data_IF_548784937380
#
_entry.id   IF_548784937380
#
_cell.length_a   1.000
_cell.length_b   1.000
_cell.length_c   1.000
_cell.angle_alpha   90.00
_cell.angle_beta   90.00
_cell.angle_gamma   90.00
#
_symmetry.space_group_name_H-M   'P 1'
#
loop_
_entity.id
_entity.type
_entity.pdbx_description
1 polymer ?
#
# COMPACT_ATOMS: atom_id res chain seq x y z
N UNK A 1 10.06 -5.53 20.23
CA UNK A 1 10.39 -6.71 19.54
C UNK A 1 10.42 -7.06 18.21
N UNK A 2 11.35 -7.32 16.98
CA UNK A 2 11.25 -7.04 15.91
C UNK A 2 11.76 -8.65 15.53
N UNK A 3 11.13 -8.87 14.15
CA UNK A 3 11.20 -10.58 13.37
C UNK A 3 12.64 -11.23 13.41
N UNK A 4 13.41 -10.41 14.25
CA UNK A 4 14.88 -10.96 14.10
C UNK A 4 14.44 -11.96 15.33
N UNK A 5 14.04 -11.53 16.35
CA UNK A 5 13.44 -12.56 17.48
C UNK A 5 12.66 -13.94 17.57
N UNK A 6 12.01 -13.49 16.15
CA UNK A 6 10.91 -15.06 15.93
C UNK A 6 12.57 -16.22 15.72
N UNK A 7 11.73 -17.32 16.54
CA UNK A 7 12.60 -18.80 15.85
C UNK A 7 12.19 -19.13 14.47
N UNK A 8 13.17 -19.82 14.03
CA UNK A 8 13.27 -20.27 12.64
C UNK A 8 11.76 -21.42 12.63
N UNK A 9 11.48 -22.32 13.49
CA UNK A 9 9.90 -22.48 13.21
C UNK A 9 8.65 -21.39 13.75
N UNK A 10 9.11 -20.44 13.88
CA UNK A 10 7.92 -19.88 13.98
C UNK A 10 6.69 -19.53 12.17
N UNK A 11 5.59 -19.93 12.69
CA UNK A 11 4.84 -20.20 11.00
C UNK A 11 4.37 -18.26 10.64
N UNK A 12 5.36 -17.71 9.26
CA UNK A 12 4.74 -16.52 9.19
C UNK A 12 3.51 -16.65 8.14
N UNK A 13 3.35 -18.49 6.76
CA UNK A 13 2.27 -18.34 6.16
C UNK A 13 1.52 -19.31 6.61
N UNK A 14 0.39 -19.29 7.45
CA UNK A 14 -0.55 -20.46 7.74
C UNK A 14 -0.93 -21.37 6.81
N UNK A 15 -1.61 -20.75 5.92
CA UNK A 15 -2.29 -20.83 4.03
C UNK A 15 -1.45 -22.30 3.44
N UNK A 16 0.22 -21.77 3.43
CA UNK A 16 0.95 -22.76 2.87
C UNK A 16 2.08 -23.56 4.02
N UNK A 17 1.72 -23.13 5.21
CA UNK A 17 2.54 -23.55 5.89
C UNK A 17 3.97 -23.51 6.09
N UNK A 18 4.13 -21.86 5.82
CA UNK A 18 6.08 -21.31 5.71
C UNK A 18 6.18 -20.91 6.96
N UNK A 19 7.35 -21.53 7.26
CA UNK A 19 8.05 -21.05 8.55
C UNK A 19 8.58 -19.94 8.01
N UNK A 20 9.28 -18.97 8.95
CA UNK A 20 10.81 -18.50 9.30
C UNK A 20 11.83 -18.80 8.68
N UNK A 21 11.91 -20.22 8.87
CA UNK A 21 13.06 -21.20 8.67
C UNK A 21 12.84 -21.14 7.27
N UNK A 22 12.19 -21.36 6.36
CA UNK A 22 11.82 -21.89 4.91
C UNK A 22 12.06 -20.32 4.51
N UNK A 23 11.60 -19.10 4.75
CA UNK A 23 11.62 -17.52 3.85
C UNK A 23 13.32 -17.85 4.37
N UNK A 24 14.46 -17.96 5.00
CA UNK A 24 15.64 -17.80 5.11
C UNK A 24 16.05 -18.74 4.54
N UNK A 25 15.73 -20.05 4.17
CA UNK A 25 16.50 -20.70 3.24
C UNK A 25 15.61 -20.64 2.10
N UNK A 26 15.02 -20.11 1.84
CA UNK A 26 14.63 -19.27 0.26
C UNK A 26 15.87 -17.91 -0.13
N UNK A 27 16.25 -17.12 0.78
CA UNK A 27 17.10 -15.89 0.89
C UNK A 27 18.42 -16.82 0.26
N UNK A 28 18.69 -17.11 1.38
CA UNK A 28 20.05 -18.67 1.17
C UNK A 28 20.35 -18.70 0.19
N UNK A 29 19.22 -19.26 -0.53
CA UNK A 29 19.03 -19.72 -2.24
C UNK A 29 18.87 -18.81 -3.40
N UNK A 30 19.43 -17.21 -2.87
CA UNK A 30 19.05 -16.29 -3.70
C UNK A 30 18.31 -15.51 -4.05
N UNK A 31 16.89 -15.65 -2.99
CA UNK A 31 15.55 -15.09 -3.13
C UNK A 31 15.64 -13.57 -2.82
N UNK A 32 15.52 -12.55 -3.51
CA UNK A 32 16.05 -11.37 -2.67
C UNK A 32 14.61 -10.34 -2.90
N UNK A 33 13.69 -10.41 -4.03
CA UNK A 33 12.55 -9.79 -3.71
C UNK A 33 10.93 -11.02 -3.48
N UNK A 34 9.68 -10.41 -3.07
CA UNK A 34 8.56 -10.54 -2.85
C UNK A 34 7.61 -11.59 -3.88
N UNK A 35 8.66 -11.19 -5.10
CA UNK A 35 7.90 -11.95 -6.24
C UNK A 35 8.39 -13.71 -6.44
N UNK A 36 9.72 -13.60 -6.07
CA UNK A 36 10.41 -14.39 -6.17
C UNK A 36 10.50 -15.24 -4.71
N UNK A 37 10.09 -14.60 -3.63
CA UNK A 37 9.64 -15.63 -2.26
C UNK A 37 8.18 -16.19 -2.21
N UNK A 38 7.36 -15.50 -3.05
CA UNK A 38 5.74 -16.40 -3.66
C UNK A 38 5.91 -16.98 -4.53
N UNK A 39 6.64 -17.22 -5.34
CA UNK A 39 7.47 -18.34 -6.63
C UNK A 39 7.80 -19.23 -5.92
N UNK A 40 8.91 -19.23 -4.84
CA UNK A 40 9.72 -20.30 -4.10
C UNK A 40 8.88 -21.03 -2.83
N UNK A 41 8.05 -19.92 -2.23
CA UNK A 41 7.47 -20.73 -0.71
C UNK A 41 5.79 -20.71 -1.13
N UNK A 42 5.09 -20.41 -1.74
CA UNK A 42 3.62 -20.08 -1.72
C UNK A 42 2.98 -18.93 -0.53
N UNK A 43 4.03 -18.15 0.08
CA UNK A 43 3.98 -17.22 0.89
C UNK A 43 3.38 -16.40 0.27
N UNK A 44 2.02 -15.43 0.88
CA UNK A 44 1.29 -14.43 0.21
C UNK A 44 0.47 -14.88 -0.66
N UNK A 45 0.41 -16.16 -1.46
CA UNK A 45 -0.53 -16.39 -2.46
C UNK A 45 -1.85 -16.90 -2.43
N UNK A 46 -1.97 -16.82 -0.68
CA UNK A 46 -3.43 -17.65 -0.69
C UNK A 46 -4.19 -16.51 -0.25
N UNK A 47 -4.65 -16.42 0.79
CA UNK A 47 -5.40 -15.25 2.09
C UNK A 47 -4.52 -13.98 1.67
N UNK A 48 -3.25 -13.55 1.78
CA UNK A 48 -2.67 -12.54 1.65
C UNK A 48 -2.12 -11.93 3.02
N UNK A 49 -2.64 -12.22 3.88
CA UNK A 49 -2.47 -11.67 5.77
C UNK A 49 -1.33 -11.71 5.71
N UNK A 50 -0.32 -12.59 5.59
CA UNK A 50 1.17 -12.89 6.04
C UNK A 50 2.25 -11.82 5.43
N UNK A 51 1.52 -10.82 4.06
CA UNK A 51 2.51 -10.45 3.05
C UNK A 51 3.41 -9.35 4.15
N UNK A 52 2.95 -8.64 4.75
CA UNK A 52 3.80 -7.54 5.31
C UNK A 52 4.69 -8.67 6.41
N UNK A 53 4.24 -9.58 7.08
CA UNK A 53 5.20 -10.14 7.83
C UNK A 53 6.25 -10.77 7.44
N UNK A 54 5.91 -11.57 6.24
CA UNK A 54 6.62 -12.53 5.33
C UNK A 54 7.99 -11.34 4.43
N UNK A 55 7.16 -10.05 3.95
CA UNK A 55 8.04 -9.08 3.39
C UNK A 55 9.29 -8.44 4.65
N UNK A 56 8.80 -8.29 5.82
CA UNK A 56 9.80 -7.93 7.13
C UNK A 56 10.49 -9.11 7.60
N UNK A 57 10.40 -10.49 7.30
CA UNK A 57 11.39 -11.48 7.26
C UNK A 57 12.33 -11.39 6.32
N UNK A 58 11.90 -11.44 5.04
CA UNK A 58 13.01 -11.20 3.91
C UNK A 58 13.46 -10.18 4.26
N UNK A 59 13.59 -8.64 4.21
CA UNK A 59 13.76 -7.88 4.42
C UNK A 59 15.02 -7.76 5.50
N UNK A 60 14.62 -9.01 6.80
CA UNK A 60 15.77 -8.50 7.77
C UNK A 60 16.63 -9.63 7.29
N UNK A 61 16.49 -10.68 6.41
CA UNK A 61 17.47 -11.90 5.91
C UNK A 61 18.42 -11.32 5.22
N UNK A 62 17.89 -10.36 4.01
CA UNK A 62 18.54 -9.98 3.01
C UNK A 62 19.84 -8.86 4.16
N UNK A 63 19.36 -8.24 4.85
CA UNK A 63 19.80 -7.16 5.31
C UNK A 63 21.24 -8.03 6.30
N UNK A 64 20.84 -8.99 6.96
CA UNK A 64 21.84 -9.93 7.81
C UNK A 64 22.97 -10.40 6.72
N UNK A 65 22.30 -10.52 5.35
CA UNK A 65 23.21 -11.23 4.00
C UNK A 65 24.40 -9.84 3.73
N UNK A 66 23.78 -8.86 3.89
CA UNK A 66 24.82 -7.29 3.58
C UNK A 66 23.84 -6.77 2.42
N UNK A 67 22.92 -7.59 1.74
CA UNK A 67 22.02 -6.89 0.55
C UNK A 67 21.58 -5.55 0.91
N UNK A 68 21.55 -4.57 0.32
CA UNK A 68 20.98 -3.08 0.22
C UNK A 68 19.45 -3.01 -0.33
N UNK A 69 18.68 -3.27 0.85
CA UNK A 69 17.20 -3.46 0.93
C UNK A 69 17.03 -1.65 0.03
N UNK A 70 16.57 -1.29 -1.16
CA UNK A 70 15.77 -0.07 -1.07
C UNK A 70 13.92 -0.64 -1.45
N UNK A 71 14.30 0.83 -0.57
CA UNK A 71 12.42 0.70 -0.21
C UNK A 71 11.95 1.94 -0.83
N UNK A 72 12.43 2.63 -1.62
CA UNK A 72 12.11 3.92 -2.41
C UNK A 72 10.81 3.34 -3.19
N UNK A 73 9.67 4.44 -3.32
CA UNK A 73 8.47 4.19 -3.98
C UNK A 73 8.37 3.87 -5.25
N UNK A 74 9.44 4.82 -5.88
CA UNK A 74 9.87 4.41 -7.30
C UNK A 74 11.24 5.67 -7.42
N UNK A 75 10.82 5.54 -9.23
CA UNK A 75 11.81 6.80 -9.53
C UNK A 75 12.21 7.98 -9.12
N UNK A 76 10.86 9.00 -8.97
CA UNK A 76 10.74 9.70 -8.48
C UNK A 76 10.96 10.45 -6.78
N UNK A 77 10.74 9.28 -5.69
CA UNK A 77 10.80 9.13 -4.59
C UNK A 77 11.31 8.11 -3.69
N UNK A 78 12.62 8.47 -3.45
CA UNK A 78 13.90 7.67 -2.38
C UNK A 78 13.57 7.21 -0.96
N UNK A 79 11.75 7.04 -1.28
CA UNK A 79 10.47 7.06 -0.16
C UNK A 79 10.37 6.25 0.09
N UNK A 80 9.98 5.29 1.35
CA UNK A 80 9.08 4.20 1.33
C UNK A 80 7.71 5.33 1.78
N UNK A 81 6.42 3.85 1.18
CA UNK A 81 4.94 4.85 1.38
C UNK A 81 4.82 5.70 2.68
N UNK A 82 5.32 4.54 3.75
CA UNK A 82 5.37 5.47 5.52
C UNK A 82 6.08 6.53 5.39
N UNK A 83 7.40 6.06 4.92
CA UNK A 83 7.83 7.60 5.22
C UNK A 83 7.58 9.14 4.62
N UNK A 84 7.22 8.74 3.62
CA UNK A 84 6.15 9.83 2.58
C UNK A 84 5.06 10.40 3.36
N UNK A 85 4.29 9.42 4.11
CA UNK A 85 3.34 9.61 4.70
C UNK A 85 3.75 10.20 6.20
N UNK A 86 4.67 10.10 6.78
CA UNK A 86 5.57 11.35 8.25
C UNK A 86 6.08 12.42 7.42
N UNK A 87 6.41 12.49 6.35
CA UNK A 87 6.73 13.49 5.45
C UNK A 87 5.88 14.27 5.48
N UNK A 88 4.60 13.93 4.91
CA UNK A 88 3.14 14.64 4.39
C UNK A 88 3.13 15.12 5.92
N UNK A 89 3.05 14.61 6.45
CA UNK A 89 2.35 14.57 8.22
C UNK A 89 3.04 15.78 8.48
N UNK A 90 4.28 15.62 8.71
CA UNK A 90 5.34 16.79 9.55
C UNK A 90 5.46 17.97 9.24
N UNK A 91 5.60 18.33 7.75
CA UNK A 91 5.82 19.47 6.86
C UNK A 91 4.59 19.93 6.59
N UNK A 92 3.04 19.42 6.68
CA UNK A 92 2.41 20.00 6.23
C UNK A 92 1.82 20.07 4.83
N UNK A 93 2.32 19.32 3.82
CA UNK A 93 2.19 18.92 2.53
C UNK A 93 0.81 18.84 2.20
N UNK A 94 0.58 19.87 0.73
CA UNK A 94 -1.11 19.40 0.60
C UNK A 94 -1.27 18.94 -0.79
N UNK A 95 -0.44 19.56 -1.49
CA UNK A 95 -0.58 19.40 -2.71
C UNK A 95 0.84 18.34 -3.52
N UNK A 96 0.15 17.52 -4.19
CA UNK A 96 1.81 16.40 -5.26
C UNK A 96 3.09 17.61 -5.26
N UNK A 97 2.28 18.42 -6.04
CA UNK A 97 3.74 18.91 -6.83
C UNK A 97 4.53 20.31 -5.31
N UNK A 98 3.95 19.96 -4.65
CA UNK A 98 4.70 20.92 -3.23
C UNK A 98 5.37 19.53 -2.51
N UNK A 99 5.54 18.48 -2.91
CA UNK A 99 5.75 16.77 -2.12
C UNK A 99 6.79 16.48 -3.51
N UNK A 100 6.52 16.69 -4.84
CA UNK A 100 7.43 16.10 -5.88
C UNK A 100 8.50 17.61 -5.91
N UNK A 101 8.38 18.62 -5.64
CA UNK A 101 9.44 19.46 -5.63
C UNK A 101 10.41 20.00 -4.66
N UNK A 102 9.78 19.17 -3.30
CA UNK A 102 10.61 19.16 -1.80
C UNK A 102 11.23 17.70 -1.97
N UNK A 103 10.72 16.72 -2.12
CA UNK A 103 11.39 15.50 -1.73
C UNK A 103 10.84 14.39 -2.90
N UNK A 104 11.01 14.86 -4.20
CA UNK A 104 11.10 13.81 -5.14
C UNK A 104 11.52 14.66 -6.82
N UNK A 105 11.99 14.27 -7.72
CA UNK A 105 11.92 15.04 -8.82
C UNK A 105 11.14 14.34 -10.26
N UNK A 106 11.12 14.98 -11.26
CA UNK A 106 10.31 14.36 -12.61
C UNK A 106 8.60 15.16 -12.53
N UNK A 107 7.85 14.17 -12.91
CA UNK A 107 6.26 14.13 -13.04
C UNK A 107 5.40 13.63 -12.31
N UNK A 108 6.05 12.62 -11.47
CA UNK A 108 4.93 11.25 -11.14
C UNK A 108 4.99 10.43 -12.01
N UNK A 109 4.24 8.93 -11.59
CA UNK A 109 4.14 8.15 -12.09
C UNK A 109 3.24 6.97 -11.93
N UNK A 110 2.56 6.25 -12.15
CA UNK A 110 1.25 5.64 -12.07
C UNK A 110 1.70 4.92 -10.91
N UNK A 111 2.66 4.64 -10.31
CA UNK A 111 2.88 4.34 -9.08
C UNK A 111 2.67 5.17 -7.88
N UNK A 112 2.93 6.81 -8.08
CA UNK A 112 3.51 7.15 -7.23
C UNK A 112 2.56 8.86 -6.65
N UNK A 113 2.12 8.87 -8.21
CA UNK A 113 0.35 9.67 -8.07
C UNK A 113 -0.63 9.34 -7.24
N UNK A 114 -0.96 7.69 -7.40
CA UNK A 114 -2.11 7.44 -6.70
C UNK A 114 -1.54 6.91 -5.45
N UNK A 115 -0.41 6.52 -5.10
CA UNK A 115 -0.02 7.04 -3.63
C UNK A 115 -0.49 8.00 -2.69
N UNK A 116 0.33 9.32 -3.30
CA UNK A 116 0.22 10.36 -2.69
C UNK A 116 -0.96 10.87 -2.65
N UNK A 117 -2.14 10.54 -3.60
CA UNK A 117 -3.26 11.32 -3.54
C UNK A 117 -4.09 10.19 -2.51
N UNK A 118 -3.59 9.14 -2.12
CA UNK A 118 -4.31 7.96 -1.02
C UNK A 118 -3.05 8.73 0.53
N UNK A 119 -2.18 9.18 0.59
CA UNK A 119 -1.92 9.98 1.92
C UNK A 119 -1.84 11.09 2.25
N UNK A 120 -2.48 12.04 1.17
CA UNK A 120 -3.20 13.40 1.08
C UNK A 120 -4.64 13.34 1.84
N UNK A 121 -5.54 12.16 0.80
CA UNK A 121 -6.52 11.87 1.31
C UNK A 121 -6.49 11.80 2.88
N UNK A 122 -6.14 11.04 3.16
CA UNK A 122 -5.84 10.47 4.53
C UNK A 122 -6.21 11.49 5.84
N UNK A 123 -4.64 12.70 5.68
CA UNK A 123 -4.33 13.58 6.55
C UNK A 123 -5.64 14.53 6.29
N UNK A 124 -5.77 15.56 5.20
CA UNK A 124 -6.40 16.40 4.77
C UNK A 124 -8.13 16.35 5.01
N UNK A 125 -8.08 15.04 3.76
CA UNK A 125 -9.65 14.50 3.64
C UNK A 125 -10.27 15.88 2.87
N UNK A 126 -9.38 16.71 1.82
CA UNK A 126 -10.52 17.78 1.25
C UNK A 126 -11.15 17.63 -0.13
N UNK A 127 -11.96 17.87 -0.70
CA UNK A 127 -12.65 17.68 -1.63
C UNK A 127 -11.94 17.16 -2.80
N UNK A 128 -12.09 15.95 -3.14
CA UNK A 128 -11.23 14.77 -4.20
C UNK A 128 -11.04 15.79 -5.61
N UNK A 129 -12.75 16.81 -5.72
CA UNK A 129 -12.33 16.80 -6.83
C UNK A 129 -11.88 18.44 -7.39
N UNK A 130 -11.21 18.88 -6.57
CA UNK A 130 -10.93 19.87 -5.91
C UNK A 130 -9.51 19.90 -7.33
N UNK A 131 -9.02 20.76 -7.92
CA UNK A 131 -8.12 21.18 -8.79
C UNK A 131 -6.98 21.00 -8.39
N UNK A 132 -6.40 20.55 -7.54
CA UNK A 132 -5.08 20.45 -7.07
C UNK A 132 -4.96 18.55 -7.11
N UNK A 133 -5.99 18.34 -6.57
CA UNK A 133 -6.05 16.94 -6.22
C UNK A 133 -6.44 16.40 -7.52
N UNK A 134 -7.02 16.78 -8.86
CA UNK A 134 -7.50 16.65 -9.78
C UNK A 134 -6.90 14.98 -10.76
N UNK A 135 -5.61 15.84 -10.93
CA UNK A 135 -4.91 14.48 -11.69
C UNK A 135 -3.94 13.46 -10.80
N UNK A 136 -4.47 13.50 -9.54
CA UNK A 136 -4.31 12.42 -8.46
C UNK A 136 -5.29 10.77 -9.00
N UNK A 137 -6.35 11.43 -9.44
CA UNK A 137 -7.44 10.48 -9.09
C UNK A 137 -7.41 9.99 -10.29
N UNK A 138 -8.22 8.63 -10.37
CA UNK A 138 -8.30 7.37 -11.28
C UNK A 138 -9.67 7.69 -11.72
N UNK A 139 -10.36 7.50 -13.04
CA UNK A 139 -11.53 7.51 -13.44
C UNK A 139 -13.00 7.32 -12.49
N UNK A 140 -12.74 6.40 -11.75
CA UNK A 140 -13.59 5.89 -10.07
C UNK A 140 -14.03 7.24 -9.62
N UNK A 141 -12.68 8.10 -9.06
CA UNK A 141 -12.39 9.08 -8.12
C UNK A 141 -12.75 9.84 -8.70
N UNK A 142 -12.97 10.59 -9.80
CA UNK A 142 -13.03 11.61 -10.95
C UNK A 142 -14.99 11.74 -11.14
N UNK A 143 -15.56 10.12 -11.28
CA UNK A 143 -16.90 9.89 -11.57
C UNK A 143 -17.52 9.94 -10.13
N UNK A 144 -16.60 9.76 -8.60
CA UNK A 144 -17.15 9.41 -7.61
C UNK A 144 -18.09 7.85 -7.67
N UNK A 145 -17.88 6.85 -8.28
CA UNK A 145 -18.14 6.14 -8.86
C UNK A 145 -17.23 4.79 -9.32
N UNK A 146 -17.81 3.43 -8.91
CA UNK A 146 -16.85 2.43 -9.68
C UNK A 146 -17.73 2.43 -11.47
N UNK A 147 -17.29 2.71 -12.09
CA UNK A 147 -17.36 2.51 -13.52
C UNK A 147 -17.31 1.15 -14.18
N UNK A 148 -18.64 0.42 -14.75
CA UNK A 148 -18.37 -0.45 -15.24
C UNK A 148 -18.02 -0.53 -17.06
N UNK A 149 -17.39 -1.48 -17.68
CA UNK A 149 -17.65 -2.08 -18.97
C UNK A 149 -18.35 -1.26 -19.91
N UNK A 150 -19.77 -1.97 -19.47
CA UNK A 150 -21.17 -1.44 -20.32
C UNK A 150 -21.35 0.04 -20.64
N UNK A 151 -20.88 0.84 -19.77
CA UNK A 151 -21.73 2.38 -19.28
C UNK A 151 -22.02 2.11 -18.00
N UNK A 152 -22.35 1.37 -17.51
CA UNK A 152 -22.97 1.78 -16.18
C UNK A 152 -22.17 1.68 -15.16
N UNK A 153 -22.55 2.41 -14.06
CA UNK A 153 -21.94 2.86 -12.75
C UNK A 153 -22.32 2.86 -11.37
N UNK A 154 -21.42 2.41 -10.44
CA UNK A 154 -22.34 1.92 -9.01
C UNK A 154 -21.30 2.88 -7.66
N UNK A 155 -22.21 3.55 -7.63
CA UNK A 155 -21.92 4.64 -6.42
C UNK A 155 -22.22 4.03 -5.16
N UNK A 156 -21.42 4.47 -3.87
CA UNK A 156 -21.34 3.44 -2.64
C UNK A 156 -21.35 4.61 -1.72
N UNK A 157 -22.28 5.30 -1.28
CA UNK A 157 -22.28 6.67 -0.41
C UNK A 157 -21.38 6.18 0.47
N UNK A 158 -20.44 7.25 1.19
CA UNK A 158 -19.77 6.59 2.77
C UNK A 158 -20.53 6.59 3.11
N UNK A 159 -20.68 6.05 4.40
CA UNK A 159 -21.74 6.26 5.54
C UNK A 159 -20.63 5.75 6.67
N UNK A 160 -20.76 6.51 7.85
CA UNK A 160 -19.85 6.81 9.24
C UNK A 160 -20.78 5.40 9.79
N UNK A 161 -19.86 4.23 9.84
CA UNK A 161 -20.57 2.85 10.79
C UNK A 161 -20.97 3.45 11.69
N UNK A 162 -22.18 3.05 11.79
CA UNK A 162 -22.82 3.19 13.65
C UNK A 162 -24.03 4.17 13.12
N UNK A 163 -23.88 5.22 11.94
CA UNK A 163 -24.61 6.30 11.90
C UNK A 163 -25.63 5.64 10.68
N UNK A 164 -25.65 4.83 10.15
CA UNK A 164 -26.71 4.19 9.67
C UNK A 164 -28.13 3.48 10.04
N UNK A 165 -29.14 4.15 9.75
CA UNK A 165 -30.09 2.97 10.71
C UNK A 165 -31.41 2.67 9.77
N UNK A 166 -32.08 1.85 10.17
CA UNK A 166 -33.00 0.60 9.45
C UNK A 166 -34.10 2.03 7.99
N UNK A 167 -34.26 3.05 8.47
CA UNK A 167 -35.04 4.01 7.76
C UNK A 167 -33.88 4.67 6.11
N UNK A 168 -32.77 4.98 7.02
CA UNK A 168 -31.86 5.38 5.87
C UNK A 168 -31.82 4.31 5.24
N UNK A 169 -31.22 3.15 5.12
CA UNK A 169 -31.46 2.18 4.41
C UNK A 169 -32.27 2.21 3.73
N UNK A 170 -33.87 2.40 3.74
CA UNK A 170 -34.94 2.21 2.93
C UNK A 170 -35.06 3.73 2.19
N UNK A 171 -34.54 4.46 2.51
CA UNK A 171 -34.29 5.58 1.78
C UNK A 171 -32.96 5.26 0.55
N UNK A 172 -32.01 4.64 0.54
CA UNK A 172 -31.09 4.40 -0.38
C UNK A 172 -31.63 2.96 -1.57
N UNK A 173 -32.30 2.23 -0.73
CA UNK A 173 -33.02 1.17 -1.77
C UNK A 173 -34.14 2.00 -2.77
N UNK A 174 -34.63 2.68 -2.86
CA UNK A 174 -35.53 3.95 -3.83
C UNK A 174 -34.65 4.77 -5.02
#
# INVERSE_FOLDING_TARGET
>A
MGVDALPDTAVICSCFDVSKGDIKQAVASGCTTMAELKETTNASTGCGGCSALAKQVLDSELLSLGVEVNNDLCEHFAYSRQELSDIVRINQIKTFDELLEKYGSGLGCTVCKPAVGSILASFWNDYILQDEHMELQDTNDIYLGNMQKDGTYSVVPRVAGGEITPEKLIVLAR
#
